data_IF_848842969705
#
_entry.id   IF_848842969705
#
_cell.length_a   1.000
_cell.length_b   1.000
_cell.length_c   1.000
_cell.angle_alpha   90.00
_cell.angle_beta   90.00
_cell.angle_gamma   90.00
#
_symmetry.space_group_name_H-M   'P 1'
#
loop_
_entity.id
_entity.type
_entity.pdbx_description
1 polymer ?
#
# COMPACT_ATOMS: atom_id res chain seq x y z
N UNK A 1 22.03 49.83 -12.61
CA UNK A 1 21.31 50.19 -13.01
C UNK A 1 19.93 49.24 -13.13
N UNK A 2 18.71 49.66 -12.99
CA UNK A 2 17.52 48.50 -12.71
C UNK A 2 16.32 48.32 -13.66
N UNK A 3 16.36 47.57 -14.26
CA UNK A 3 14.94 47.37 -15.26
C UNK A 3 14.02 46.48 -14.63
N UNK A 4 13.23 46.54 -14.35
CA UNK A 4 11.56 46.49 -13.86
C UNK A 4 10.55 46.24 -15.08
N UNK A 5 10.46 44.54 -15.09
CA UNK A 5 9.49 44.10 -15.97
C UNK A 5 8.15 44.54 -15.96
N UNK A 6 7.07 44.52 -16.09
CA UNK A 6 5.50 45.09 -16.03
C UNK A 6 5.22 43.57 -15.31
N UNK A 7 3.66 43.53 -14.57
CA UNK A 7 3.51 42.19 -15.43
C UNK A 7 2.34 42.43 -16.02
N UNK A 8 2.23 41.14 -17.02
CA UNK A 8 0.92 40.54 -17.88
C UNK A 8 -0.31 40.41 -17.24
N UNK A 9 -1.20 41.31 -17.89
CA UNK A 9 -2.57 40.99 -17.52
C UNK A 9 -3.69 39.23 -17.21
N UNK A 10 -3.89 39.23 -16.23
CA UNK A 10 -4.98 38.49 -16.09
C UNK A 10 -5.97 37.64 -17.14
N UNK A 11 -5.85 36.65 -17.38
CA UNK A 11 -6.76 36.51 -18.94
C UNK A 11 -8.13 36.38 -18.28
N UNK A 12 -9.69 36.56 -19.02
CA UNK A 12 -10.75 36.67 -18.24
C UNK A 12 -11.60 35.73 -17.70
N UNK A 13 -12.22 35.57 -17.01
CA UNK A 13 -13.31 34.75 -16.41
C UNK A 13 -14.04 33.98 -17.24
N UNK A 14 -14.41 33.24 -17.98
CA UNK A 14 -15.12 32.24 -18.74
C UNK A 14 -16.81 31.91 -18.09
N UNK A 15 -17.98 32.55 -17.52
CA UNK A 15 -19.01 31.79 -17.37
C UNK A 15 -19.50 31.10 -17.84
N UNK A 16 -19.60 30.00 -17.85
CA UNK A 16 -20.50 28.88 -18.53
C UNK A 16 -22.03 29.01 -18.19
N UNK A 17 -22.69 29.56 -19.32
CA UNK A 17 -24.12 29.45 -19.09
C UNK A 17 -24.98 27.95 -19.08
N UNK A 18 -25.29 27.41 -18.24
CA UNK A 18 -25.97 26.31 -18.00
C UNK A 18 -27.37 26.34 -18.94
N UNK A 19 -27.32 26.22 -20.26
CA UNK A 19 -28.75 26.30 -20.93
C UNK A 19 -29.47 24.85 -20.42
N UNK A 20 -30.56 24.60 -19.46
CA UNK A 20 -31.67 23.50 -19.38
C UNK A 20 -31.60 22.64 -20.58
N UNK A 21 -31.55 21.41 -19.98
CA UNK A 21 -31.47 20.27 -21.07
C UNK A 21 -33.37 19.40 -20.27
N UNK A 22 -34.50 19.95 -21.17
CA UNK A 22 -35.67 19.13 -20.52
C UNK A 22 -35.57 17.70 -20.95
N UNK A 23 -34.80 16.63 -19.83
CA UNK A 23 -35.60 15.34 -20.11
C UNK A 23 -36.74 14.96 -20.09
N UNK A 24 -37.03 14.34 -21.51
CA UNK A 24 -38.90 13.40 -21.57
C UNK A 24 -38.72 12.35 -20.60
N UNK A 25 -39.21 12.18 -19.78
CA UNK A 25 -39.32 10.97 -18.70
C UNK A 25 -40.83 10.38 -19.71
N UNK A 26 -40.91 9.69 -20.15
CA UNK A 26 -42.12 8.51 -20.73
C UNK A 26 -42.57 7.18 -19.62
N UNK A 27 -43.29 7.37 -18.67
CA UNK A 27 -43.82 6.53 -17.92
C UNK A 27 -44.85 6.01 -18.66
N UNK A 28 -44.25 4.45 -18.59
CA UNK A 28 -45.77 3.73 -19.11
C UNK A 28 -46.67 3.23 -18.21
N UNK A 29 -47.91 3.28 -18.14
CA UNK A 29 -49.21 3.49 -17.30
C UNK A 29 -49.70 1.74 -17.74
N UNK A 30 -49.46 1.02 -16.75
CA UNK A 30 -50.62 -0.37 -16.64
C UNK A 30 -52.20 0.14 -16.24
N UNK A 31 -52.91 -0.45 -16.96
CA UNK A 31 -54.51 0.03 -16.78
C UNK A 31 -55.23 -0.17 -15.78
N UNK A 32 -56.05 0.35 -15.09
CA UNK A 32 -56.94 0.02 -14.44
C UNK A 32 -58.11 -0.77 -15.80
N UNK A 33 -59.32 -1.96 -15.23
CA UNK A 33 -59.70 -2.00 -13.88
C UNK A 33 -61.41 -1.88 -14.54
N UNK A 34 -61.86 -3.11 -14.22
CA UNK A 34 -63.31 -3.49 -14.12
C UNK A 34 -63.53 -4.95 -13.78
N UNK A 35 -64.01 -5.26 -13.01
CA UNK A 35 -65.31 -4.48 -11.94
C UNK A 35 -65.82 -5.70 -11.57
N UNK A 36 -67.27 -5.56 -10.68
CA UNK A 36 -68.18 -6.31 -10.04
C UNK A 36 -67.79 -7.58 -9.05
N UNK A 37 -69.03 -7.37 -7.86
CA UNK A 37 -69.71 -7.03 -7.05
C UNK A 37 -70.06 -7.87 -5.80
N UNK A 38 -70.44 -6.99 -4.57
CA UNK A 38 -71.31 -8.16 -3.87
C UNK A 38 -70.77 -8.19 -2.42
N UNK A 39 -70.80 -7.70 -1.39
CA UNK A 39 -71.43 -7.82 -0.28
C UNK A 39 -71.37 -9.37 0.20
N UNK A 40 -71.52 -9.70 1.78
CA UNK A 40 -72.18 -9.03 3.13
C UNK A 40 -71.19 -9.03 4.06
N UNK A 41 -70.99 -8.23 5.38
CA UNK A 41 -71.52 -8.69 6.62
C UNK A 41 -70.23 -10.09 7.39
N UNK A 42 -69.58 -9.42 7.93
CA UNK A 42 -69.53 -9.37 10.03
C UNK A 42 -69.55 -10.48 11.01
N UNK A 43 -68.65 -10.32 11.70
CA UNK A 43 -68.81 -10.95 13.03
C UNK A 43 -67.80 -12.67 13.23
N UNK A 44 -67.22 -11.86 13.95
CA UNK A 44 -66.94 -11.79 15.70
C UNK A 44 -66.25 -13.74 16.26
N UNK A 45 -65.47 -13.36 17.23
CA UNK A 45 -65.14 -14.27 18.13
C UNK A 45 -64.83 -15.77 17.93
N UNK A 46 -63.29 -15.75 18.11
CA UNK A 46 -62.66 -17.14 19.20
C UNK A 46 -63.58 -18.30 20.10
N UNK A 47 -63.00 -19.21 20.88
CA UNK A 47 -61.81 -20.50 20.30
C UNK A 47 -62.46 -21.69 20.67
N UNK A 48 -62.22 -22.61 20.21
CA UNK A 48 -62.05 -24.25 21.07
C UNK A 48 -61.49 -25.62 20.57
N UNK A 49 -60.65 -26.10 20.65
CA UNK A 49 -60.22 -27.76 21.14
C UNK A 49 -61.59 -28.71 21.46
N UNK A 50 -61.08 -30.05 21.36
CA UNK A 50 -60.52 -31.07 20.09
C UNK A 50 -61.34 -31.70 20.07
N UNK A 51 -60.56 -32.98 19.79
CA UNK A 51 -61.53 -34.78 19.48
C UNK A 51 -62.02 -35.73 18.51
N UNK A 52 -61.67 -36.14 17.00
CA UNK A 52 -61.02 -37.00 17.94
C UNK A 52 -61.43 -38.36 16.69
N UNK A 53 -60.48 -39.31 16.15
CA UNK A 53 -60.86 -40.02 14.99
C UNK A 53 -60.23 -40.68 13.86
N UNK A 54 -59.61 -41.19 14.00
CA UNK A 54 -58.26 -42.25 12.76
C UNK A 54 -58.92 -43.26 11.89
N UNK A 55 -58.77 -43.56 11.14
CA UNK A 55 -57.54 -43.66 10.09
C UNK A 55 -57.49 -44.37 8.55
N UNK A 56 -57.45 -43.85 7.34
CA UNK A 56 -56.57 -44.44 6.85
C UNK A 56 -55.25 -44.20 6.10
N UNK A 57 -54.61 -45.57 6.21
CA UNK A 57 -53.62 -46.26 5.55
C UNK A 57 -52.64 -45.12 4.33
N UNK A 58 -51.40 -45.27 3.99
CA UNK A 58 -50.25 -45.27 3.30
C UNK A 58 -49.03 -45.08 4.08
N UNK A 59 -47.90 -46.17 3.34
CA UNK A 59 -46.86 -46.41 4.73
C UNK A 59 -45.57 -45.63 4.50
N UNK A 60 -45.03 -45.66 5.14
CA UNK A 60 -43.68 -45.28 5.40
C UNK A 60 -42.64 -46.22 5.19
N UNK A 61 -41.79 -45.97 4.40
CA UNK A 61 -40.46 -47.36 4.36
C UNK A 61 -39.27 -46.66 5.29
N UNK A 62 -39.14 -46.89 6.35
CA UNK A 62 -38.29 -46.94 7.32
C UNK A 62 -37.26 -48.06 7.11
N UNK A 63 -35.98 -48.27 7.05
CA UNK A 63 -35.31 -49.47 6.97
C UNK A 63 -33.97 -48.70 8.01
N UNK A 64 -34.72 -49.37 9.42
CA UNK A 64 -33.11 -49.13 10.26
C UNK A 64 -32.60 -50.82 10.88
N UNK A 65 -31.38 -51.74 10.83
CA UNK A 65 -30.69 -52.41 11.68
C UNK A 65 -29.84 -51.87 11.46
N UNK A 66 -28.86 -52.65 12.60
CA UNK A 66 -28.39 -52.20 13.90
C UNK A 66 -26.86 -52.27 14.39
N UNK A 67 -26.86 -51.23 15.16
CA UNK A 67 -25.44 -51.18 15.77
C UNK A 67 -24.89 -52.74 16.63
N UNK A 68 -23.86 -53.46 16.54
CA UNK A 68 -22.89 -53.17 17.92
C UNK A 68 -21.89 -54.17 17.47
N UNK A 69 -20.90 -53.58 17.91
CA UNK A 69 -19.44 -54.25 18.94
C UNK A 69 -18.53 -54.91 17.79
N UNK A 70 -17.56 -54.63 17.07
CA UNK A 70 -16.00 -55.55 17.47
C UNK A 70 -15.35 -54.50 17.66
N UNK A 71 -14.51 -54.34 18.70
CA UNK A 71 -13.11 -53.44 18.80
C UNK A 71 -12.54 -54.82 19.45
N UNK A 72 -11.38 -55.19 18.98
CA UNK A 72 -10.55 -55.54 19.77
C UNK A 72 -9.47 -56.52 18.46
N UNK A 73 -7.69 -56.15 18.62
CA UNK A 73 -6.85 -57.04 17.50
C UNK A 73 -6.71 -56.17 16.14
N UNK A 74 -6.32 -55.46 16.25
CA UNK A 74 -5.00 -55.32 15.16
C UNK A 74 -4.10 -54.23 15.82
N UNK A 75 -3.84 -53.95 16.83
CA UNK A 75 -2.50 -52.97 17.51
C UNK A 75 -1.36 -53.66 16.87
N UNK A 76 -0.73 -53.22 15.91
CA UNK A 76 0.66 -53.65 15.88
C UNK A 76 0.74 -53.19 14.36
N UNK A 77 0.86 -52.02 13.80
CA UNK A 77 1.96 -51.40 12.91
C UNK A 77 1.58 -50.08 12.98
N UNK A 78 2.42 -49.52 13.93
CA UNK A 78 3.17 -47.97 14.06
C UNK A 78 3.59 -47.56 12.54
N UNK A 79 3.15 -46.66 12.22
CA UNK A 79 3.82 -45.56 11.40
C UNK A 79 2.95 -44.87 10.72
N UNK A 80 3.26 -43.59 10.92
CA UNK A 80 2.31 -42.15 9.66
C UNK A 80 1.03 -42.03 9.91
N UNK A 81 1.30 -40.87 11.34
CA UNK A 81 -0.26 -40.26 11.20
C UNK A 81 -0.58 -39.40 10.21
N UNK A 82 -1.33 -39.52 9.44
CA UNK A 82 -2.26 -39.08 8.41
C UNK A 82 -2.41 -37.87 8.39
N UNK A 83 -1.93 -36.66 8.20
CA UNK A 83 -2.25 -34.93 8.32
C UNK A 83 -3.34 -34.46 7.80
N UNK A 84 -4.58 -34.52 8.56
CA UNK A 84 -5.75 -33.46 8.27
C UNK A 84 -5.47 -32.86 6.76
N UNK A 85 -6.31 -33.17 5.85
CA UNK A 85 -5.88 -32.03 4.27
C UNK A 85 -6.12 -30.57 4.42
N UNK A 86 -4.90 -29.91 4.60
CA UNK A 86 -4.61 -28.64 4.07
C UNK A 86 -5.10 -28.10 2.82
N UNK A 87 -6.01 -28.27 2.80
CA UNK A 87 -6.43 -27.17 1.24
C UNK A 87 -5.89 -25.67 1.60
N UNK A 88 -4.84 -25.57 2.06
CA UNK A 88 -4.48 -24.17 1.96
C UNK A 88 -3.44 -23.56 1.20
N UNK A 89 -3.20 -22.54 0.40
CA UNK A 89 -2.69 -21.98 -0.29
C UNK A 89 -2.43 -22.80 -1.54
N UNK A 90 -3.37 -23.03 -3.14
CA UNK A 90 -3.39 -22.32 -4.36
C UNK A 90 -2.96 -21.20 -4.60
N UNK A 91 -1.91 -19.89 -4.68
CA UNK A 91 -2.05 -18.87 -4.99
C UNK A 91 -2.16 -18.95 -6.47
N UNK A 92 -2.98 -17.93 -6.90
CA UNK A 92 -3.12 -17.61 -8.51
C UNK A 92 -1.68 -17.09 -9.00
N UNK A 93 -0.70 -16.84 -8.46
CA UNK A 93 0.92 -16.86 -8.99
C UNK A 93 1.10 -18.08 -10.13
N UNK A 94 0.49 -19.32 -10.27
CA UNK A 94 0.45 -19.79 -11.64
C UNK A 94 -0.41 -18.75 -12.43
N UNK A 95 -1.31 -18.48 -12.33
CA UNK A 95 -2.05 -17.61 -13.72
C UNK A 95 -1.73 -16.16 -13.90
N UNK A 96 -0.61 -15.81 -13.39
CA UNK A 96 0.04 -14.71 -13.90
C UNK A 96 1.95 -15.18 -14.62
N UNK A 97 2.16 -16.13 -13.94
CA UNK A 97 3.53 -17.10 -14.58
C UNK A 97 3.19 -17.86 -15.29
N UNK A 98 2.63 -18.41 -15.81
CA UNK A 98 1.87 -19.05 -17.54
C UNK A 98 1.71 -18.52 -18.73
N UNK A 99 2.41 -17.28 -18.86
CA UNK A 99 2.92 -16.75 -19.94
C UNK A 99 3.81 -18.46 -20.30
N UNK A 100 3.95 -19.03 -21.44
CA UNK A 100 4.18 -19.98 -21.29
C UNK A 100 5.67 -19.96 -21.73
N UNK A 101 6.44 -19.92 -20.93
CA UNK A 101 8.06 -19.93 -21.52
C UNK A 101 8.82 -21.29 -22.44
N UNK A 102 8.14 -21.86 -22.43
CA UNK A 102 8.10 -23.60 -23.27
C UNK A 102 7.44 -23.17 -24.41
N UNK A 103 6.83 -21.90 -25.16
CA UNK A 103 6.20 -21.48 -26.37
C UNK A 103 7.86 -20.85 -27.04
N UNK A 104 8.74 -20.38 -26.26
CA UNK A 104 10.11 -19.66 -27.05
C UNK A 104 11.43 -20.60 -26.89
N UNK A 105 11.36 -21.82 -26.88
CA UNK A 105 12.19 -22.39 -27.14
C UNK A 105 12.85 -23.20 -28.73
N UNK A 106 11.33 -22.43 -29.81
CA UNK A 106 12.27 -22.58 -31.14
C UNK A 106 12.88 -21.32 -31.58
N UNK A 107 12.99 -20.22 -30.35
CA UNK A 107 13.47 -18.70 -30.65
C UNK A 107 15.00 -18.73 -30.69
N UNK A 108 15.60 -19.64 -29.58
CA UNK A 108 16.76 -20.55 -29.43
C UNK A 108 17.87 -20.78 -30.33
N UNK A 109 17.15 -20.73 -31.59
CA UNK A 109 17.60 -21.49 -32.66
C UNK A 109 18.54 -20.45 -33.83
N UNK A 110 17.81 -19.21 -33.08
CA UNK A 110 18.05 -18.02 -33.91
C UNK A 110 19.22 -17.15 -33.87
N UNK A 111 20.19 -17.76 -32.95
CA UNK A 111 21.37 -16.63 -32.46
C UNK A 111 20.75 -15.54 -31.32
N UNK A 112 19.46 -15.78 -30.18
CA UNK A 112 19.30 -14.98 -29.72
C UNK A 112 19.90 -15.43 -28.39
N UNK A 113 20.92 -14.29 -27.96
CA UNK A 113 21.53 -14.22 -26.57
C UNK A 113 20.12 -14.39 -25.53
N UNK A 114 20.35 -15.26 -24.47
CA UNK A 114 19.72 -14.97 -23.73
C UNK A 114 19.78 -13.45 -22.75
N UNK A 115 18.49 -12.74 -22.91
CA UNK A 115 18.82 -11.52 -21.94
C UNK A 115 18.54 -11.41 -20.79
N UNK A 116 19.17 -11.47 -19.82
CA UNK A 116 19.55 -11.71 -18.36
C UNK A 116 18.08 -11.30 -17.69
N UNK A 117 17.28 -12.12 -16.86
CA UNK A 117 15.82 -12.13 -16.29
C UNK A 117 15.28 -10.25 -15.98
N UNK A 118 16.22 -9.74 -15.73
CA UNK A 118 16.46 -8.22 -15.11
C UNK A 118 16.44 -7.55 -16.72
N UNK A 119 17.28 -7.70 -17.50
CA UNK A 119 17.48 -7.04 -18.71
C UNK A 119 15.48 -7.14 -19.40
N UNK A 120 15.20 -8.41 -19.58
CA UNK A 120 13.75 -8.40 -20.02
C UNK A 120 12.68 -7.79 -19.15
N UNK A 121 13.33 -8.02 -17.71
CA UNK A 121 11.67 -7.15 -16.87
C UNK A 121 11.86 -5.71 -16.98
N UNK A 122 13.09 -4.92 -17.17
CA UNK A 122 13.66 -3.92 -17.34
C UNK A 122 12.52 -2.99 -18.74
N UNK A 123 12.38 -3.94 -19.49
CA UNK A 123 11.27 -3.54 -20.96
C UNK A 123 10.06 -3.37 -20.84
N UNK A 124 9.63 -3.99 -19.52
CA UNK A 124 7.95 -3.80 -19.13
C UNK A 124 7.76 -2.57 -18.81
N UNK A 125 6.56 -2.03 -19.91
CA UNK A 125 6.54 -0.67 -19.56
C UNK A 125 5.51 -0.63 -18.16
N UNK A 126 6.26 -0.49 -17.27
CA UNK A 126 5.86 -0.98 -15.98
C UNK A 126 4.95 0.52 -15.07
N UNK A 127 5.22 1.73 -15.85
CA UNK A 127 4.49 2.71 -15.25
C UNK A 127 3.40 2.82 -16.31
N UNK A 128 2.99 1.90 -17.42
CA UNK A 128 1.98 2.43 -18.40
C UNK A 128 0.65 1.71 -17.98
N UNK A 129 1.52 0.33 -17.74
CA UNK A 129 0.60 -0.63 -16.98
C UNK A 129 0.04 -0.23 -15.47
N UNK A 130 1.12 0.43 -14.11
CA UNK A 130 0.39 1.05 -13.45
C UNK A 130 -0.40 2.10 -13.87
N UNK A 131 -0.44 2.69 -14.57
CA UNK A 131 -1.77 4.21 -14.82
C UNK A 131 -2.70 3.57 -15.41
N UNK A 132 -2.77 2.03 -16.39
CA UNK A 132 -4.18 1.69 -16.64
C UNK A 132 -4.68 0.42 -15.65
N UNK A 133 -3.94 0.57 -14.93
CA UNK A 133 -4.81 -0.52 -13.27
C UNK A 133 -5.21 0.69 -12.38
N UNK A 134 -4.30 1.31 -12.01
CA UNK A 134 -4.82 2.46 -11.69
C UNK A 134 -6.47 3.09 -11.90
N UNK A 135 -6.43 3.71 -13.46
CA UNK A 135 -7.88 3.69 -13.84
C UNK A 135 -9.14 2.84 -13.44
N UNK A 136 -8.59 1.41 -13.74
CA UNK A 136 -9.10 0.29 -13.47
C UNK A 136 -9.92 0.30 -12.42
N UNK A 137 -9.10 0.73 -11.52
CA UNK A 137 -9.37 0.76 -9.50
C UNK A 137 -10.01 1.59 -8.99
N UNK A 138 -10.02 2.67 -10.12
CA UNK A 138 -10.98 3.76 -10.24
C UNK A 138 -12.37 3.54 -10.24
N UNK A 139 -12.19 2.65 -11.49
CA UNK A 139 -13.85 2.14 -11.97
C UNK A 139 -14.81 1.85 -10.72
N UNK A 140 -15.86 2.63 -10.68
CA UNK A 140 -17.13 2.24 -9.72
C UNK A 140 -17.64 1.03 -10.41
N UNK A 141 -17.67 0.07 -8.97
CA UNK A 141 -18.60 -1.58 -9.41
C UNK A 141 -19.54 -1.40 -9.04
N UNK A 142 -20.31 -2.07 -9.93
CA UNK A 142 -21.65 -2.33 -9.42
C UNK A 142 -21.95 -2.89 -7.90
N UNK A 143 -23.21 -2.65 -7.40
CA UNK A 143 -23.20 -2.86 -5.97
C UNK A 143 -22.97 -4.34 -5.79
N UNK A 144 -23.74 -4.94 -6.56
CA UNK A 144 -23.62 -6.55 -6.88
C UNK A 144 -22.42 -7.44 -6.85
N UNK A 145 -21.53 -6.69 -7.36
CA UNK A 145 -19.72 -6.98 -7.82
C UNK A 145 -19.07 -6.45 -6.82
N UNK A 146 -19.28 -5.51 -5.93
CA UNK A 146 -18.47 -5.02 -4.59
C UNK A 146 -18.18 -6.22 -3.51
N UNK A 147 -19.04 -7.16 -3.50
CA UNK A 147 -19.02 -8.14 -2.52
C UNK A 147 -18.11 -9.21 -2.59
N UNK A 148 -18.30 -9.90 -3.86
CA UNK A 148 -17.34 -10.84 -4.93
C UNK A 148 -15.81 -10.41 -4.53
N UNK A 149 -15.55 -9.45 -5.68
CA UNK A 149 -14.43 -9.07 -5.68
C UNK A 149 -13.65 -8.40 -4.79
N UNK A 150 -14.40 -7.59 -3.53
CA UNK A 150 -13.60 -7.55 -2.35
C UNK A 150 -13.33 -8.81 -1.56
N UNK A 151 -13.82 -9.37 -1.45
CA UNK A 151 -13.92 -11.09 -0.39
C UNK A 151 -12.75 -11.75 -1.47
N UNK A 152 -12.59 -11.74 -2.39
CA UNK A 152 -11.36 -12.71 -3.75
C UNK A 152 -10.29 -11.88 -3.48
N UNK A 153 -10.22 -10.41 -3.38
CA UNK A 153 -9.34 -9.60 -2.84
C UNK A 153 -8.87 -9.87 -1.60
N UNK A 154 -9.68 -9.80 -0.53
CA UNK A 154 -9.65 -10.26 1.15
C UNK A 154 -8.70 -11.58 1.55
N UNK A 155 -9.72 -12.46 0.53
CA UNK A 155 -8.57 -13.60 0.76
C UNK A 155 -7.96 -13.97 0.21
N UNK A 156 -7.22 -13.28 -0.76
CA UNK A 156 -5.75 -13.13 -1.56
C UNK A 156 -4.70 -12.32 -1.16
N UNK A 157 -5.02 -11.49 -0.28
CA UNK A 157 -4.37 -10.82 0.29
C UNK A 157 -4.05 -10.94 2.10
N UNK A 158 -5.07 -11.31 2.34
CA UNK A 158 -5.16 -11.80 3.66
C UNK A 158 -5.30 -10.48 4.57
N UNK A 159 -6.86 -9.12 4.18
CA UNK A 159 -7.16 -8.38 4.85
C UNK A 159 -7.74 -8.07 6.09
N UNK A 160 -7.40 -7.63 7.28
CA UNK A 160 -8.05 -8.14 8.28
C UNK A 160 -9.43 -6.72 8.05
N UNK A 161 -10.41 -7.04 7.95
CA UNK A 161 -11.51 -6.09 7.70
C UNK A 161 -11.71 -5.73 9.32
N UNK A 162 -11.78 -6.22 10.46
CA UNK A 162 -12.33 -6.08 11.53
C UNK A 162 -11.51 -5.08 12.08
N UNK A 163 -10.38 -4.50 11.96
CA UNK A 163 -9.71 -3.24 11.89
C UNK A 163 -10.35 -1.64 11.20
N UNK A 164 -10.58 -2.11 10.13
CA UNK A 164 -11.27 -1.29 9.38
C UNK A 164 -12.35 -0.19 9.63
N UNK A 165 -12.35 0.97 9.31
CA UNK A 165 -13.56 2.18 10.18
C UNK A 165 -14.75 1.46 9.60
N UNK A 166 -14.98 1.27 8.53
CA UNK A 166 -16.32 0.73 7.97
C UNK A 166 -15.67 -0.65 7.38
N UNK A 167 -16.63 -1.76 7.96
CA UNK A 167 -16.69 -3.30 7.88
C UNK A 167 -17.32 -3.75 6.39
N UNK A 168 -18.18 -2.63 6.37
CA UNK A 168 -19.17 -3.18 4.90
C UNK A 168 -18.43 -3.39 3.50
N UNK A 169 -18.78 -3.84 2.63
CA UNK A 169 -17.83 -4.12 1.53
C UNK A 169 -18.83 -3.24 0.69
N UNK A 170 -19.89 -3.36 0.86
CA UNK A 170 -20.47 -2.38 -0.40
C UNK A 170 -20.69 -0.83 -0.46
N UNK A 171 -20.02 -0.41 1.05
CA UNK A 171 -19.83 0.87 0.98
C UNK A 171 -18.51 1.72 -0.13
N UNK A 172 -17.50 0.55 0.02
CA UNK A 172 -16.17 0.91 -1.05
C UNK A 172 -17.12 1.11 -2.71
N UNK A 173 -16.80 2.17 -3.07
CA UNK A 173 -17.35 2.35 -4.84
C UNK A 173 -16.55 1.94 -5.40
N UNK A 174 -15.28 1.54 -5.37
CA UNK A 174 -13.74 1.16 -6.19
C UNK A 174 -12.87 0.43 -5.71
N UNK A 175 -12.14 -0.08 -5.92
CA UNK A 175 -10.82 -0.59 -5.31
C UNK A 175 -9.69 0.00 -4.81
N UNK A 176 -9.73 1.40 -5.40
CA UNK A 176 -8.85 2.28 -4.88
C UNK A 176 -9.24 2.56 -3.47
N UNK A 177 -10.54 2.68 -3.29
CA UNK A 177 -11.10 3.62 -1.95
C UNK A 177 -11.08 2.41 -1.08
N UNK A 178 -11.59 1.04 -1.46
CA UNK A 178 -10.87 -0.30 -0.60
C UNK A 178 -9.52 -0.33 0.24
N UNK A 179 -8.46 -0.22 -0.72
CA UNK A 179 -7.47 -0.56 -0.58
C UNK A 179 -6.65 0.86 0.47
N UNK A 180 -7.29 2.25 0.44
CA UNK A 180 -7.33 3.50 0.92
C UNK A 180 -8.10 3.12 2.35
N UNK A 181 -8.88 2.16 2.55
CA UNK A 181 -9.60 2.11 3.69
C UNK A 181 -8.88 2.84 5.07
N UNK A 182 -9.98 3.77 5.74
CA UNK A 182 -9.48 3.82 7.10
C UNK A 182 -9.76 2.73 8.28
N UNK A 183 -8.65 2.92 9.03
CA UNK A 183 -8.61 1.78 10.25
C UNK A 183 -9.33 2.62 11.01
N UNK A 184 -10.01 1.88 12.14
CA UNK A 184 -10.62 2.51 13.53
C UNK A 184 -9.70 2.94 14.55
N UNK A 185 -9.72 4.11 14.66
CA UNK A 185 -8.66 4.83 15.97
C UNK A 185 -7.92 3.88 16.80
N UNK A 186 -8.57 2.47 17.01
CA UNK A 186 -8.17 2.11 18.46
C UNK A 186 -7.16 0.55 17.76
N UNK A 187 -7.51 0.29 16.39
CA UNK A 187 -6.69 -0.42 15.75
C UNK A 187 -4.96 -0.06 16.02
N UNK A 188 -4.43 1.21 16.04
CA UNK A 188 -3.05 1.25 15.78
C UNK A 188 -2.60 2.11 17.07
N UNK A 189 -2.58 1.54 18.42
CA UNK A 189 -2.33 2.71 19.55
C UNK A 189 -0.79 2.99 19.02
N UNK A 190 -0.07 4.37 19.13
CA UNK A 190 0.86 5.00 18.98
C UNK A 190 1.55 4.74 20.36
N UNK A 191 2.71 3.83 20.65
CA UNK A 191 3.79 3.57 20.97
C UNK A 191 4.34 5.12 21.78
N UNK A 192 3.79 5.69 23.15
CA UNK A 192 4.90 7.05 23.51
C UNK A 192 5.84 7.30 24.37
N UNK A 193 6.18 6.14 24.80
CA UNK A 193 7.15 5.69 25.72
C UNK A 193 8.69 5.64 24.89
N UNK A 194 8.96 5.60 23.29
CA UNK A 194 9.94 5.37 22.53
C UNK A 194 10.18 5.97 22.09
N UNK A 195 11.46 6.02 21.38
CA UNK A 195 11.87 7.89 20.59
C UNK A 195 11.32 7.59 19.28
N UNK A 196 11.14 6.20 18.58
CA UNK A 196 10.67 6.19 17.40
C UNK A 196 9.76 5.07 17.12
N UNK A 197 9.06 4.94 16.32
CA UNK A 197 7.65 4.11 16.01
C UNK A 197 7.67 3.93 14.52
N UNK A 198 6.48 2.58 13.91
CA UNK A 198 6.76 2.04 12.62
C UNK A 198 6.10 2.97 11.93
N UNK A 199 5.97 3.32 11.13
CA UNK A 199 5.56 4.81 10.11
C UNK A 199 4.49 4.08 9.22
N UNK A 200 4.39 3.05 8.99
CA UNK A 200 3.58 1.96 8.57
C UNK A 200 3.43 1.01 9.15
N UNK A 201 2.24 0.17 8.30
CA UNK A 201 1.99 -0.99 8.61
C UNK A 201 3.11 -1.82 7.70
N UNK A 202 3.69 -3.07 7.83
CA UNK A 202 4.35 -3.95 7.03
C UNK A 202 5.24 -4.72 7.11
N UNK A 203 6.61 -5.15 6.44
CA UNK A 203 7.73 -6.35 6.68
C UNK A 203 8.54 -5.85 6.74
N UNK A 204 9.63 -5.47 7.91
CA UNK A 204 10.74 -5.35 8.32
C UNK A 204 11.87 -6.05 7.42
N UNK A 205 12.31 -5.43 6.05
CA UNK A 205 13.30 -5.80 5.23
C UNK A 205 14.47 -5.57 5.60
N UNK A 206 15.18 -5.00 5.83
CA UNK A 206 16.41 -4.93 6.81
C UNK A 206 16.48 -3.61 7.74
N UNK A 207 17.34 -3.51 8.45
CA UNK A 207 17.64 -2.10 9.06
C UNK A 207 19.02 -2.08 10.12
N UNK A 208 19.81 -1.32 10.49
CA UNK A 208 20.83 -1.25 11.17
C UNK A 208 21.54 -0.16 10.62
N UNK A 209 22.90 -0.23 10.83
CA UNK A 209 23.65 1.26 10.84
C UNK A 209 24.17 1.10 9.79
N UNK A 210 24.10 2.42 8.71
CA UNK A 210 24.59 2.49 7.38
C UNK A 210 26.34 2.36 7.60
N UNK A 211 26.43 1.57 6.88
CA UNK A 211 28.02 1.20 6.30
C UNK A 211 28.68 1.78 4.73
N UNK A 212 30.01 2.63 4.79
CA UNK A 212 30.23 2.64 3.51
C UNK A 212 29.59 3.34 2.45
N UNK A 213 28.57 4.65 3.41
CA UNK A 213 27.72 4.95 2.69
C UNK A 213 26.61 4.03 1.72
N UNK A 214 26.60 3.28 2.01
CA UNK A 214 25.54 1.91 1.11
C UNK A 214 24.21 1.67 2.28
N UNK A 215 23.16 1.10 1.63
CA UNK A 215 22.49 0.92 2.53
C UNK A 215 21.84 -0.12 1.93
N UNK A 216 21.51 -1.45 2.72
CA UNK A 216 21.03 -2.88 1.86
C UNK A 216 19.18 -2.84 2.01
N UNK A 217 19.16 -3.47 0.65
CA UNK A 217 17.47 -2.97 -0.04
C UNK A 217 17.23 -4.77 0.49
N UNK A 218 17.63 -5.82 0.39
CA UNK A 218 17.20 -6.93 0.72
C UNK A 218 18.59 -7.57 1.09
N UNK A 219 18.80 -8.82 2.09
CA UNK A 219 19.70 -9.19 2.54
C UNK A 219 21.01 -9.47 1.11
N UNK A 220 22.40 -8.70 0.99
CA UNK A 220 23.38 -9.18 0.22
C UNK A 220 23.07 -8.10 -0.93
N UNK A 221 22.44 -7.55 -1.17
CA UNK A 221 21.65 -6.03 -2.40
C UNK A 221 21.72 -4.89 -1.50
N UNK A 222 22.53 -4.00 -1.86
CA UNK A 222 22.81 -2.70 -1.67
C UNK A 222 22.39 -2.07 -2.66
N UNK A 223 22.53 -0.33 -2.55
CA UNK A 223 22.39 0.78 -3.13
C UNK A 223 23.20 1.94 -2.11
N UNK A 224 23.78 2.72 -3.04
CA UNK A 224 24.65 4.24 -2.51
C UNK A 224 23.41 4.98 -2.25
N UNK A 225 23.84 5.45 -1.06
CA UNK A 225 23.22 6.83 -0.25
C UNK A 225 22.80 7.67 -0.68
N UNK A 226 24.17 8.57 -1.81
CA UNK A 226 24.16 9.18 -2.44
C UNK A 226 23.34 9.30 -3.34
N UNK A 227 23.37 7.75 -4.21
CA UNK A 227 22.48 7.77 -5.47
C UNK A 227 21.29 7.21 -4.74
N UNK A 228 20.88 7.09 -3.94
CA UNK A 228 18.89 7.83 -3.39
C UNK A 228 18.56 8.74 -3.25
N UNK A 229 19.12 9.43 -2.15
CA UNK A 229 19.32 10.75 -1.35
C UNK A 229 19.36 12.16 -2.57
N UNK A 230 20.15 11.18 -3.49
CA UNK A 230 20.47 12.71 -4.58
C UNK A 230 21.63 13.46 -3.50
N UNK A 231 22.31 14.59 -4.50
CA UNK A 231 23.55 15.65 -4.63
C UNK A 231 23.18 16.24 -3.13
N UNK A 232 23.87 16.70 -1.52
CA UNK A 232 23.30 18.09 -1.21
C UNK A 232 22.83 19.59 -1.45
N UNK A 233 22.44 19.73 -2.90
CA UNK A 233 22.15 20.85 -3.30
C UNK A 233 21.06 21.45 -2.22
N UNK A 234 20.48 21.03 -1.28
CA UNK A 234 19.51 21.66 -0.18
C UNK A 234 20.03 22.51 0.81
N UNK A 235 21.47 22.27 1.19
CA UNK A 235 22.30 23.60 2.06
C UNK A 235 23.38 24.35 1.70
N UNK A 236 22.90 24.80 0.29
CA UNK A 236 23.88 25.72 -0.15
C UNK A 236 23.22 27.60 0.43
N UNK A 237 22.28 27.51 1.33
CA UNK A 237 21.87 28.31 2.53
C UNK A 237 23.08 28.47 3.58
N UNK A 238 23.49 27.64 3.86
CA UNK A 238 24.66 27.31 5.10
C UNK A 238 25.99 27.77 4.54
N UNK A 239 26.47 28.85 5.22
CA UNK A 239 27.57 29.68 5.18
C UNK A 239 28.95 27.65 5.21
N UNK A 240 29.64 27.32 4.04
CA UNK A 240 30.44 26.74 3.69
C UNK A 240 31.56 27.02 4.53
N UNK A 241 31.85 26.60 5.76
CA UNK A 241 32.99 26.15 6.41
C UNK A 241 33.86 24.97 5.28
N UNK A 242 34.16 25.87 4.39
CA UNK A 242 35.07 24.75 3.55
C UNK A 242 35.26 23.68 3.88
N UNK A 243 34.29 22.55 3.51
CA UNK A 243 34.13 21.25 3.47
C UNK A 243 35.65 20.76 2.89
N UNK A 244 35.91 19.65 3.29
CA UNK A 244 37.52 19.44 3.07
C UNK A 244 36.98 17.97 1.88
N UNK A 245 37.65 18.05 0.29
CA UNK A 245 37.41 17.72 -0.45
C UNK A 245 37.42 16.07 -0.21
N UNK A 246 37.58 15.18 1.33
CA UNK A 246 38.03 13.89 1.10
C UNK A 246 36.57 13.71 2.34
N UNK A 247 35.59 14.14 2.70
CA UNK A 247 34.65 13.64 3.71
C UNK A 247 33.26 12.88 3.05
N UNK A 248 33.16 11.50 3.25
CA UNK A 248 32.41 10.87 2.62
C UNK A 248 30.71 11.24 2.91
N UNK A 249 29.67 10.88 1.99
CA UNK A 249 28.69 11.57 1.74
C UNK A 249 28.15 11.26 3.19
N UNK A 250 28.72 9.69 3.96
CA UNK A 250 28.04 9.96 5.37
C UNK A 250 28.16 10.64 6.17
N UNK A 251 29.46 11.31 6.51
CA UNK A 251 30.20 12.21 7.15
C UNK A 251 29.24 13.53 7.07
N UNK A 252 28.92 14.32 5.92
CA UNK A 252 28.00 15.26 5.46
C UNK A 252 26.76 15.14 5.99
N UNK A 253 25.84 13.85 5.99
CA UNK A 253 24.80 13.68 6.64
C UNK A 253 24.82 13.84 8.69
N UNK A 254 25.75 13.43 8.76
CA UNK A 254 25.67 13.06 10.48
C UNK A 254 26.28 14.37 10.95
N UNK A 255 25.21 15.16 11.60
CA UNK A 255 25.40 17.30 12.21
C UNK A 255 26.10 17.22 13.54
N UNK A 256 25.64 15.85 14.18
CA UNK A 256 26.45 16.21 15.49
C UNK A 256 27.25 14.94 15.38
N UNK A 257 28.42 15.71 16.43
CA UNK A 257 29.40 14.37 17.36
C UNK A 257 29.21 13.56 17.70
N UNK A 258 29.35 12.47 17.81
CA UNK A 258 29.39 10.93 18.26
C UNK A 258 28.06 9.96 17.77
N UNK A 259 27.16 10.58 17.22
CA UNK A 259 25.86 10.13 16.46
C UNK A 259 26.58 9.19 14.54
N UNK A 260 25.57 8.58 14.74
CA UNK A 260 26.28 7.45 13.74
C UNK A 260 24.67 7.52 12.42
N UNK A 261 24.79 7.21 11.70
CA UNK A 261 23.75 6.93 10.46
C UNK A 261 23.11 5.33 10.74
N UNK A 262 21.80 5.56 10.42
CA UNK A 262 20.90 4.42 10.52
C UNK A 262 19.93 4.07 9.65
N UNK A 263 19.44 3.03 9.19
CA UNK A 263 18.62 2.71 8.61
C UNK A 263 17.18 2.18 8.75
N UNK A 264 16.32 2.21 8.16
CA UNK A 264 15.20 1.15 8.50
C UNK A 264 13.91 0.59 7.20
N UNK A 265 14.19 -0.38 6.21
CA UNK A 265 13.93 -0.68 5.10
C UNK A 265 12.19 -1.31 5.58
N UNK A 266 11.23 -1.10 4.97
CA UNK A 266 9.87 -1.40 5.80
C UNK A 266 8.95 -1.78 4.22
N UNK A 267 8.31 -2.93 3.81
CA UNK A 267 8.28 -2.92 2.53
C UNK A 267 6.48 -3.37 2.95
N UNK A 268 5.44 -2.39 2.61
CA UNK A 268 4.51 -2.95 2.21
C UNK A 268 3.37 -3.42 1.54
N UNK A 269 3.10 -5.11 1.89
CA UNK A 269 2.25 -5.49 1.12
C UNK A 269 0.99 -5.24 0.67
N UNK A 270 0.25 -5.96 -0.49
CA UNK A 270 -1.16 -5.28 -0.50
C UNK A 270 -2.01 -5.46 0.01
N UNK A 271 -2.46 -6.39 1.33
CA UNK A 271 -3.25 -6.33 2.28
C UNK A 271 -2.55 -5.52 3.45
N UNK A 272 -1.79 -4.85 3.61
CA UNK A 272 -1.57 -3.99 4.32
C UNK A 272 -2.02 -2.27 4.50
N UNK A 273 -2.00 -1.88 5.51
CA UNK A 273 -2.47 -0.47 5.51
C UNK A 273 -1.71 0.42 4.57
N UNK A 274 -1.80 1.40 4.01
CA UNK A 274 -1.41 2.03 2.96
C UNK A 274 -1.20 3.63 3.17
N UNK A 275 -1.55 3.63 4.21
CA UNK A 275 -0.82 5.05 4.57
C UNK A 275 0.52 5.10 5.51
N UNK A 276 0.78 6.02 5.55
CA UNK A 276 2.59 6.25 6.20
C UNK A 276 2.35 7.45 7.38
N UNK A 277 2.79 7.29 8.49
CA UNK A 277 2.61 8.47 9.10
C UNK A 277 4.29 9.16 9.99
N UNK A 278 4.02 10.50 10.48
CA UNK A 278 5.31 10.16 11.08
C UNK A 278 6.36 9.43 12.00
N UNK A 279 6.98 9.27 12.19
CA UNK A 279 7.55 8.06 12.74
C UNK A 279 8.31 8.50 14.23
N UNK A 280 8.56 9.85 14.58
CA UNK A 280 8.69 10.80 15.47
C UNK A 280 8.32 12.30 14.83
N UNK A 281 8.87 12.69 16.15
CA UNK A 281 8.71 14.21 16.15
C UNK A 281 9.80 15.05 15.18
N UNK A 282 9.50 15.84 14.19
CA UNK A 282 10.55 16.15 13.25
C UNK A 282 10.29 17.19 12.28
N UNK A 283 11.01 17.70 11.72
CA UNK A 283 10.90 19.09 10.59
C UNK A 283 10.92 18.44 9.20
N UNK A 284 10.12 18.67 8.54
CA UNK A 284 10.19 18.50 6.97
C UNK A 284 10.67 20.08 6.09
N UNK A 285 12.11 19.85 6.08
CA UNK A 285 12.62 21.08 5.32
C UNK A 285 12.94 20.96 4.11
N UNK A 286 13.10 19.56 3.22
CA UNK A 286 13.00 19.84 1.74
C UNK A 286 12.53 18.73 1.19
N UNK A 287 11.98 18.83 -0.27
CA UNK A 287 11.80 17.32 -0.69
C UNK A 287 12.18 17.55 -2.10
N UNK A 288 12.85 16.20 -2.29
CA UNK A 288 13.21 15.79 -3.58
C UNK A 288 12.23 14.53 -4.14
N UNK A 289 12.12 15.14 -5.43
CA UNK A 289 10.99 13.95 -6.49
C UNK A 289 11.83 13.38 -7.59
N UNK A 290 12.04 12.30 -7.53
CA UNK A 290 12.91 11.98 -8.39
C UNK A 290 11.82 10.72 -9.45
N UNK A 291 11.48 10.81 -10.50
CA UNK A 291 11.03 10.01 -11.67
C UNK A 291 11.96 9.00 -12.04
N UNK A 292 11.10 7.64 -12.06
CA UNK A 292 11.58 6.45 -12.41
C UNK A 292 10.28 5.46 -13.09
N UNK A 293 11.13 4.27 -12.57
CA UNK A 293 10.38 3.35 -13.20
C UNK A 293 9.75 2.77 -11.67
N UNK A 294 8.52 2.20 -12.20
CA UNK A 294 7.70 1.40 -11.04
C UNK A 294 7.67 -0.25 -11.51
N UNK A 295 8.74 -0.94 -10.57
CA UNK A 295 9.30 -2.03 -10.94
C UNK A 295 8.92 -2.64 -9.40
N UNK A 296 8.37 -3.86 -9.42
CA UNK A 296 7.67 -4.53 -7.83
C UNK A 296 8.70 -4.68 -6.98
N UNK A 297 8.84 -4.14 -5.90
CA UNK A 297 9.06 -4.00 -4.50
C UNK A 297 9.16 -5.22 -3.87
N UNK A 298 8.62 -6.43 -3.73
CA UNK A 298 8.45 -7.76 -3.55
C UNK A 298 9.53 -8.28 -3.12
N UNK A 299 10.27 -8.33 -1.93
CA UNK A 299 10.84 -9.12 -1.23
C UNK A 299 11.79 -10.13 -2.73
N UNK A 300 10.96 -10.98 -3.09
CA UNK A 300 11.16 -12.05 -4.53
C UNK A 300 12.11 -11.02 -5.54
N UNK A 301 11.49 -9.96 -6.13
CA UNK A 301 12.19 -9.10 -7.19
C UNK A 301 13.30 -8.21 -6.82
N UNK A 302 13.24 -7.72 -5.50
CA UNK A 302 14.20 -6.74 -5.02
C UNK A 302 15.29 -7.62 -4.86
N UNK A 303 15.45 -9.14 -4.79
CA UNK A 303 16.49 -9.37 -4.54
C UNK A 303 17.17 -9.79 -5.95
N UNK A 304 16.93 -9.82 -6.83
CA UNK A 304 17.65 -9.80 -8.06
C UNK A 304 17.87 -8.75 -9.11
N UNK A 305 17.03 -7.09 -8.23
CA UNK A 305 17.55 -6.01 -9.24
C UNK A 305 18.59 -5.66 -8.03
N UNK A 306 19.60 -4.99 -8.74
CA UNK A 306 20.58 -4.12 -7.39
C UNK A 306 19.85 -2.95 -7.80
N UNK A 307 20.26 -1.87 -6.76
CA UNK A 307 19.55 -0.68 -6.96
C UNK A 307 18.20 -0.33 -7.20
N UNK A 308 17.35 -1.45 -7.10
CA UNK A 308 16.03 -1.42 -7.23
C UNK A 308 15.11 0.07 -6.78
N UNK A 309 15.35 0.33 -5.68
CA UNK A 309 14.95 1.47 -4.98
C UNK A 309 15.42 2.67 -5.70
N UNK A 310 16.39 2.68 -5.77
CA UNK A 310 17.20 4.07 -6.65
C UNK A 310 16.59 4.46 -8.14
N UNK A 311 16.25 3.26 -8.75
CA UNK A 311 15.21 2.58 -10.02
C UNK A 311 14.09 3.75 -10.47
N UNK A 312 13.53 2.89 -9.41
CA UNK A 312 11.95 3.37 -9.02
C UNK A 312 11.63 4.64 -8.78
N UNK A 313 10.43 5.20 -9.32
CA UNK A 313 9.89 6.42 -8.73
C UNK A 313 10.17 6.71 -7.16
N UNK A 314 10.65 7.55 -6.69
CA UNK A 314 10.38 7.78 -4.82
C UNK A 314 10.36 9.59 -4.62
N UNK A 315 9.77 9.35 -3.03
CA UNK A 315 9.59 10.92 -2.85
C UNK A 315 10.19 10.68 -1.58
N UNK A 316 11.32 11.56 -1.62
CA UNK A 316 12.72 11.51 -0.33
C UNK A 316 12.38 13.04 0.20
N UNK A 317 11.88 12.67 1.67
CA UNK A 317 11.32 14.16 2.38
C UNK A 317 13.00 14.04 3.46
N UNK A 318 13.27 15.37 3.82
CA UNK A 318 14.51 15.77 4.13
C UNK A 318 13.94 17.04 5.72
N UNK A 319 14.78 16.48 6.31
CA UNK A 319 15.21 17.85 7.40
C UNK A 319 15.78 17.15 8.88
N UNK A 320 15.08 17.28 9.94
CA UNK A 320 15.63 17.41 11.27
C UNK A 320 14.83 17.00 12.55
N UNK A 321 15.34 16.15 13.32
CA UNK A 321 15.03 15.43 14.52
C UNK A 321 15.67 15.86 15.38
N UNK A 322 15.25 15.64 16.94
CA UNK A 322 16.22 15.58 17.73
C UNK A 322 17.51 15.37 18.11
N UNK A 323 17.99 14.16 17.03
CA UNK A 323 19.60 13.43 16.88
C UNK A 323 20.17 14.29 15.85
N UNK A 324 19.46 14.94 14.89
CA UNK A 324 20.39 15.37 13.81
C UNK A 324 19.53 15.25 12.37
N UNK A 325 20.12 14.77 11.78
CA UNK A 325 19.63 14.34 9.98
C UNK A 325 18.09 13.47 10.31
N UNK A 326 17.43 13.80 9.73
CA UNK A 326 15.83 12.76 9.38
C UNK A 326 15.90 12.68 7.98
N UNK A 327 15.11 10.82 7.01
CA UNK A 327 15.21 11.33 5.97
C UNK A 327 13.87 10.17 6.18
N UNK A 328 12.58 10.30 5.56
CA UNK A 328 11.72 9.48 5.24
C UNK A 328 11.28 9.40 3.44
N UNK A 329 11.49 8.39 2.94
CA UNK A 329 11.80 8.12 1.84
C UNK A 329 10.28 6.76 1.72
N UNK A 330 9.73 7.52 0.61
CA UNK A 330 8.67 6.58 -0.01
C UNK A 330 8.76 6.47 -1.17
N UNK A 331 8.59 4.96 -1.25
CA UNK A 331 9.34 4.19 -2.60
C UNK A 331 8.19 3.91 -3.18
N UNK A 332 7.80 4.45 -4.62
CA UNK A 332 6.40 3.55 -5.49
C UNK A 332 6.87 2.25 -5.83
N UNK A 333 5.85 1.66 -5.73
CA UNK A 333 5.88 -0.09 -7.02
C UNK A 333 5.18 0.00 -7.80
N UNK A 334 5.18 -1.02 -8.96
CA UNK A 334 3.95 -1.54 -9.79
C UNK A 334 2.52 -1.17 -9.21
N UNK A 335 1.28 -1.17 -10.13
CA UNK A 335 0.12 -1.12 -9.75
C UNK A 335 0.08 0.18 -9.72
N UNK A 336 -0.70 1.12 -8.75
CA UNK A 336 -1.21 2.04 -8.66
C UNK A 336 0.04 3.59 -8.48
N UNK A 337 1.15 2.76 -7.89
CA UNK A 337 2.65 3.77 -8.42
C UNK A 337 2.89 4.90 -7.49
N UNK A 338 1.21 5.38 -7.54
CA UNK A 338 1.21 7.23 -7.06
C UNK A 338 1.39 7.35 -5.85
N UNK A 339 2.43 8.11 -5.08
CA UNK A 339 2.73 8.90 -3.96
C UNK A 339 2.24 10.11 -3.78
N UNK A 340 1.16 10.15 -2.62
CA UNK A 340 0.30 11.30 -2.08
C UNK A 340 1.06 11.81 -0.52
N UNK A 341 1.88 13.22 -0.48
CA UNK A 341 2.08 13.70 0.74
C UNK A 341 1.18 14.98 0.98
N UNK A 342 0.62 14.49 1.94
CA UNK A 342 -1.04 15.59 2.73
C UNK A 342 -0.89 16.77 2.25
N UNK A 343 0.71 17.51 2.76
CA UNK A 343 0.77 18.52 2.96
C UNK A 343 0.90 19.52 1.74
N UNK A 344 1.62 18.45 0.90
CA UNK A 344 2.53 18.39 -0.32
C UNK A 344 1.50 18.72 -1.42
N UNK A 345 0.95 19.90 -2.16
CA UNK A 345 -0.28 19.66 -3.07
C UNK A 345 0.37 20.02 -4.72
N UNK A 346 1.43 20.12 -4.80
CA UNK A 346 2.11 20.11 -6.16
C UNK A 346 3.19 19.14 -6.30
N UNK A 347 2.96 18.28 -5.46
CA UNK A 347 3.86 16.69 -6.07
C UNK A 347 2.88 15.84 -6.87
N UNK A 348 2.97 15.53 -7.69
CA UNK A 348 2.57 14.86 -8.93
C UNK A 348 3.62 13.80 -9.37
N UNK A 349 3.22 12.62 -9.08
CA UNK A 349 3.74 11.33 -9.07
C UNK A 349 3.08 10.43 -10.47
N UNK A 350 3.94 9.09 -10.57
CA UNK A 350 3.23 8.79 -12.10
C UNK A 350 2.79 9.86 -13.08
N UNK A 351 3.71 10.40 -13.15
CA UNK A 351 3.09 11.38 -14.49
C UNK A 351 3.69 10.72 -15.95
N UNK A 352 2.97 10.64 -16.91
CA UNK A 352 2.91 10.28 -18.33
C UNK A 352 4.50 10.42 -18.78
N UNK A 353 5.26 12.00 -18.78
CA UNK A 353 6.24 12.47 -19.19
C UNK A 353 6.47 12.67 -18.20
N UNK A 354 7.94 12.22 -18.05
CA UNK A 354 8.94 12.19 -16.99
C UNK A 354 10.79 12.28 -17.65
N UNK A 355 11.78 12.77 -17.25
CA UNK A 355 12.52 12.68 -17.50
C UNK A 355 13.38 11.61 -16.52
N UNK A 356 13.94 10.50 -16.99
CA UNK A 356 14.26 9.32 -16.18
C UNK A 356 15.94 10.18 -15.92
N UNK A 357 16.34 10.09 -14.58
CA UNK A 357 17.69 10.26 -13.65
C UNK A 357 17.76 12.15 -13.25
N UNK A 358 16.51 12.56 -13.83
CA UNK A 358 16.56 14.10 -13.58
C UNK A 358 15.60 13.74 -11.83
N UNK A 359 15.65 15.18 -10.77
CA UNK A 359 15.00 14.99 -9.72
C UNK A 359 14.92 16.75 -9.99
N UNK A 360 13.51 17.05 -9.01
CA UNK A 360 12.96 17.93 -8.48
C UNK A 360 12.62 18.31 -7.28
N UNK A 361 13.58 19.18 -7.06
CA UNK A 361 13.50 20.17 -5.80
C UNK A 361 12.66 20.57 -4.98
N UNK A 362 11.85 20.59 -3.79
CA UNK A 362 11.07 21.87 -3.36
C UNK A 362 11.85 22.06 -1.79
N UNK A 363 11.90 23.25 -1.57
CA UNK A 363 11.87 23.78 0.17
C UNK A 363 10.74 24.32 0.23
N UNK A 364 10.79 23.36 1.76
CA UNK A 364 9.69 24.13 2.70
C UNK A 364 9.88 24.90 3.56
N UNK A 365 11.34 25.05 3.73
CA UNK A 365 12.01 26.07 4.42
C UNK A 365 11.80 28.08 3.73
N UNK A 366 11.14 29.07 3.91
CA UNK A 366 11.42 29.94 3.10
C UNK A 366 11.35 31.09 4.30
N UNK A 367 11.25 32.49 3.37
CA UNK A 367 11.73 33.42 4.24
C UNK A 367 10.21 33.46 5.17
N UNK A 368 8.98 32.93 5.12
CA UNK A 368 8.59 33.31 6.39
C UNK A 368 7.51 31.75 7.08
N UNK A 369 9.07 30.88 6.32
CA UNK A 369 8.47 29.85 7.25
C UNK A 369 9.85 29.26 7.50
N UNK A 370 11.20 29.62 8.50
CA UNK A 370 12.76 28.96 9.14
C UNK A 370 12.34 27.63 8.77
N UNK A 371 11.39 27.49 9.97
CA UNK A 371 11.83 25.74 10.58
C UNK A 371 10.86 24.90 9.76
N UNK A 372 10.39 24.53 8.79
CA UNK A 372 9.83 23.71 7.65
C UNK A 372 8.50 23.26 8.27
N UNK A 373 8.18 22.31 7.83
CA UNK A 373 6.81 21.62 8.03
C UNK A 373 7.02 20.95 9.43
N UNK A 374 6.53 20.89 10.86
CA UNK A 374 6.51 20.48 11.56
C UNK A 374 5.56 19.18 11.36
N UNK A 375 6.32 17.96 11.78
CA UNK A 375 5.27 17.08 11.77
C UNK A 375 5.59 16.42 13.38
N UNK A 376 4.35 16.03 13.58
CA UNK A 376 4.41 15.24 15.22
C UNK A 376 4.08 13.49 15.32
N UNK A 377 5.13 13.28 16.11
CA UNK A 377 5.28 11.64 15.65
C UNK A 377 3.54 10.83 16.13
N UNK A 378 2.90 10.05 14.73
CA UNK A 378 2.06 9.25 14.89
C UNK A 378 1.08 10.47 13.87
N UNK A 379 1.42 11.31 13.35
CA UNK A 379 0.90 11.58 12.51
C UNK A 379 0.81 11.54 11.00
N UNK A 380 -0.52 11.36 10.51
CA UNK A 380 -0.67 11.03 8.91
C UNK A 380 0.46 12.42 8.17
N UNK A 381 1.32 11.84 7.45
CA UNK A 381 2.19 12.40 6.69
C UNK A 381 1.93 11.97 4.87
N UNK A 382 1.24 10.94 4.81
CA UNK A 382 0.78 10.06 3.19
C UNK A 382 0.38 9.09 2.75
N UNK A 383 0.29 8.88 1.89
CA UNK A 383 -0.36 7.68 1.38
C UNK A 383 0.01 6.97 0.08
N UNK A 384 0.47 5.59 0.03
CA UNK A 384 0.18 4.84 -1.48
C UNK A 384 -1.18 4.56 -1.86
N UNK A 385 -1.21 4.18 -3.14
CA UNK A 385 -2.10 3.81 -3.75
C UNK A 385 -2.15 2.35 -4.08
N UNK A 386 -1.00 2.03 -4.12
CA UNK A 386 -0.91 0.55 -4.17
C UNK A 386 0.95 0.10 -3.94
N UNK A 387 1.19 -0.79 -3.18
CA UNK A 387 2.61 -1.62 -3.25
C UNK A 387 3.11 -0.78 -2.87
N UNK A 388 4.32 -0.84 -1.91
CA UNK A 388 5.11 0.42 -1.43
C UNK A 388 5.97 0.13 -0.61
N UNK A 389 7.55 0.91 -0.58
CA UNK A 389 8.22 0.57 0.42
C UNK A 389 8.60 2.08 1.18
N UNK A 390 8.71 2.46 2.43
CA UNK A 390 8.97 2.82 3.17
C UNK A 390 10.48 2.63 3.41
N UNK A 391 11.71 4.02 3.27
CA UNK A 391 13.36 3.54 3.89
C UNK A 391 12.97 4.90 4.61
N UNK A 392 13.54 4.92 5.63
CA UNK A 392 14.15 5.76 6.90
C UNK A 392 15.65 5.74 6.87
N UNK A 393 15.96 6.93 7.34
CA UNK A 393 17.22 7.06 6.91
C UNK A 393 17.46 8.29 8.04
N UNK A 394 18.40 7.66 9.36
CA UNK A 394 18.35 9.23 10.05
C UNK A 394 19.38 8.80 10.79
N UNK A 395 20.08 10.22 12.00
CA UNK A 395 21.24 10.41 12.20
C UNK A 395 20.89 10.08 13.66
N UNK A 396 21.55 8.92 14.68
CA UNK A 396 20.93 8.74 16.34
C UNK A 396 22.54 8.88 16.74
N UNK A 397 22.51 8.75 18.39
CA UNK A 397 23.46 8.42 19.06
C UNK A 397 23.86 7.04 18.44
N UNK A 398 24.91 6.59 19.24
CA UNK A 398 25.71 5.09 18.81
C UNK A 398 24.86 4.24 19.87
N UNK A 399 24.50 4.12 20.71
CA UNK A 399 23.65 3.64 21.77
C UNK A 399 22.02 3.01 21.34
N UNK A 400 22.11 3.92 20.35
CA UNK A 400 20.14 3.25 19.30
C UNK A 400 20.41 2.00 19.38
N UNK A 401 19.16 0.99 19.95
CA UNK A 401 18.94 -0.37 19.67
C UNK A 401 17.95 -0.44 19.18
N UNK A 402 17.46 -0.50 17.86
CA UNK A 402 16.08 -1.52 17.14
C UNK A 402 15.74 -2.02 18.11
N UNK A 403 14.25 -2.32 18.05
CA UNK A 403 13.61 -3.04 18.67
C UNK A 403 13.08 -3.90 17.77
N UNK A 404 13.89 -4.72 16.48
CA UNK A 404 13.19 -5.16 15.43
C UNK A 404 14.01 -6.42 15.10
N UNK A 405 13.37 -7.59 14.52
CA UNK A 405 13.85 -8.64 13.78
C UNK A 405 13.52 -8.43 12.27
N UNK A 406 14.45 -9.07 11.65
CA UNK A 406 14.57 -9.32 9.72
C UNK A 406 13.52 -9.71 9.66
N UNK A 407 12.46 -9.85 8.73
CA UNK A 407 11.67 -10.27 8.29
C UNK A 407 10.44 -10.17 9.16
N UNK A 408 10.61 -9.67 10.61
CA UNK A 408 9.08 -9.42 11.06
C UNK A 408 8.15 -8.81 10.29
N UNK A 409 6.93 -9.09 10.89
CA UNK A 409 5.52 -7.99 10.51
C UNK A 409 5.43 -6.78 11.55
N UNK A 410 5.33 -5.73 11.14
CA UNK A 410 4.86 -4.56 11.96
C UNK A 410 3.70 -3.82 11.79
N UNK A 411 3.36 -3.42 12.50
CA UNK A 411 2.25 -1.89 12.66
C UNK A 411 2.42 -0.78 12.87
N UNK A 412 1.96 0.12 12.08
CA UNK A 412 2.15 1.21 12.68
C UNK A 412 1.94 1.73 13.91
N UNK A 413 2.47 2.95 14.32
CA UNK A 413 2.37 2.92 16.19
C UNK A 413 3.32 2.03 16.78
N UNK A 414 3.54 0.55 16.62
CA UNK A 414 4.55 0.00 17.43
C UNK A 414 6.25 0.74 17.50
N UNK A 415 6.78 0.28 18.39
CA UNK A 415 8.43 0.86 18.10
C UNK A 415 9.28 -0.22 17.53
N UNK A 416 9.85 0.85 17.13
CA UNK A 416 11.32 0.80 16.28
C UNK A 416 12.51 0.50 17.01
N UNK A 417 11.87 1.72 18.12
CA UNK A 417 14.16 1.92 18.62
C UNK A 417 13.61 2.55 19.42
N UNK A 418 14.69 2.96 20.51
CA UNK A 418 15.11 3.38 21.67
C UNK A 418 16.47 3.97 21.83
N UNK A 419 16.76 4.72 22.09
CA UNK A 419 18.08 4.88 23.03
C UNK A 419 18.10 4.17 24.35
#
# INVERSE_FOLDING_TARGET
MVRCRRPLPNPPSSCFNLRKVKVHVRRARAASGSGWAGEEQAGSADPGRPDGGTPSRRARFRLQFPQLALRRRLGQLSCMSRSALKLRSWPLTILYYLLPFGALKPLARVGWRPTSRVALYKTVPTRLLSRAWGRLNQVELPTWLRKPVYSLYIWTFGVNMKEAAVEDLHHYRNLSEFFRRKLKPQARPVCDMRSMISPSDGKILHFGRVKNCEVEQVKGVTYSLESFLGPRTWTDNLPVTRTSPSTSFQDQLVTKEGNELYHCVIYLAPGDYHCFHSPTDWSVHHRRHFPGSLMSVNPGVARWIKELFCYNERVVLTGGWKHGFFSLTAVGATNVGSIRIYFDRDLHTNSPRYSKGSHNDFSYVNNNREEGIPMRKGEQLGEFNLGSTIVLIFEAPKDFVFSLKAGQKIHFGEAMGSL
#
